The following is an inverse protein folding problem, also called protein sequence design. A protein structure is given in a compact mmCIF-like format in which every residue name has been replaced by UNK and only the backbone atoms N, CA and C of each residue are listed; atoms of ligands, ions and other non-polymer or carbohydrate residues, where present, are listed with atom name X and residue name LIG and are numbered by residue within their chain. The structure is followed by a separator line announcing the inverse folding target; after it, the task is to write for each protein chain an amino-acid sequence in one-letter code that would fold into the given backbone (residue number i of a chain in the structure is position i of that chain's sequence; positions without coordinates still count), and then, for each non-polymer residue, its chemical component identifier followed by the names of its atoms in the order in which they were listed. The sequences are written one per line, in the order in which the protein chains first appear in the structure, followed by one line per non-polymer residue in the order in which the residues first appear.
data_IF_593807566013
#
_entry.id   IF_593807566013
#
_cell.length_a   1.000
_cell.length_b   1.000
_cell.length_c   1.000
_cell.angle_alpha   90.00
_cell.angle_beta   90.00
_cell.angle_gamma   90.00
#
_symmetry.space_group_name_H-M   'P 1'
#
loop_
_entity.id
_entity.type
_entity.pdbx_description
1 polymer ?
#
# COMPACT_ATOMS: atom_id res chain seq x y z
N UNK A 1 -38.00 23.37 -19.56
CA UNK A 1 -38.63 22.86 -18.23
C UNK A 1 -37.90 22.15 -17.72
N UNK A 2 -38.22 22.39 -16.43
CA UNK A 2 -37.33 21.29 -15.47
C UNK A 2 -38.49 19.69 -15.69
N UNK A 3 -37.37 18.88 -15.28
CA UNK A 3 -37.93 17.48 -15.39
C UNK A 3 -37.54 16.60 -14.07
N UNK A 4 -38.76 17.07 -12.89
CA UNK A 4 -38.42 16.29 -11.60
C UNK A 4 -37.90 15.05 -11.46
N UNK A 5 -38.35 14.00 -12.29
CA UNK A 5 -38.40 12.76 -12.26
C UNK A 5 -37.49 12.05 -12.94
N UNK A 6 -36.42 12.92 -13.56
CA UNK A 6 -35.06 12.08 -14.18
C UNK A 6 -34.05 12.09 -13.29
N UNK A 7 -33.71 10.94 -13.13
CA UNK A 7 -32.87 10.33 -11.49
C UNK A 7 -31.16 10.26 -12.21
N UNK A 8 -30.69 9.53 -13.53
CA UNK A 8 -30.33 8.97 -13.64
C UNK A 8 -29.99 9.82 -15.10
N UNK A 9 -29.00 10.70 -15.20
CA UNK A 9 -28.11 11.15 -16.06
C UNK A 9 -26.75 10.65 -16.85
N UNK A 10 -26.92 10.04 -18.55
CA UNK A 10 -25.41 10.12 -18.34
C UNK A 10 -24.99 10.56 -20.13
N UNK A 11 -23.99 11.17 -19.73
CA UNK A 11 -23.18 12.38 -20.79
C UNK A 11 -21.73 11.93 -21.32
N UNK A 12 -21.58 10.85 -21.14
CA UNK A 12 -20.34 10.37 -21.23
C UNK A 12 -19.81 10.91 -22.56
N UNK A 13 -18.31 11.02 -22.95
CA UNK A 13 -17.53 11.46 -24.20
C UNK A 13 -18.16 12.49 -24.96
N UNK A 14 -18.80 13.45 -23.82
CA UNK A 14 -19.26 15.06 -24.84
C UNK A 14 -17.91 15.91 -24.56
N UNK A 15 -18.49 17.29 -24.69
CA UNK A 15 -17.51 18.33 -24.87
C UNK A 15 -17.70 19.21 -23.37
N UNK A 16 -18.09 18.60 -22.12
CA UNK A 16 -18.04 19.70 -21.20
C UNK A 16 -16.78 20.08 -20.91
N UNK A 17 -16.29 21.51 -20.45
CA UNK A 17 -15.41 21.81 -19.93
C UNK A 17 -15.29 22.93 -18.68
N UNK A 18 -16.59 23.25 -18.36
CA UNK A 18 -16.78 24.10 -17.88
C UNK A 18 -18.06 23.55 -16.36
N UNK A 19 -18.25 24.02 -15.40
CA UNK A 19 -18.86 23.39 -14.32
C UNK A 19 -19.93 23.90 -14.49
N UNK A 20 -20.29 24.86 -15.01
CA UNK A 20 -21.06 26.22 -15.23
C UNK A 20 -22.21 25.41 -16.26
N UNK A 21 -21.82 24.46 -17.25
CA UNK A 21 -22.81 23.94 -17.44
C UNK A 21 -23.27 22.44 -16.96
N UNK A 22 -22.26 22.31 -15.72
CA UNK A 22 -23.21 21.27 -15.63
C UNK A 22 -24.60 21.73 -14.20
N UNK A 23 -23.56 22.64 -13.42
CA UNK A 23 -24.82 23.59 -13.04
C UNK A 23 -26.15 23.27 -13.24
N UNK A 24 -26.31 22.92 -14.90
CA UNK A 24 -27.62 23.32 -15.66
C UNK A 24 -28.42 22.53 -15.40
N UNK A 25 -27.17 21.53 -15.22
CA UNK A 25 -28.33 19.76 -14.58
C UNK A 25 -28.98 19.94 -13.37
N UNK A 26 -28.33 20.56 -12.71
CA UNK A 26 -28.90 20.79 -11.24
C UNK A 26 -30.26 21.11 -11.27
N UNK A 27 -30.29 22.69 -11.65
CA UNK A 27 -31.00 23.16 -12.04
C UNK A 27 -32.74 22.78 -12.61
N UNK A 28 -32.63 21.60 -13.83
CA UNK A 28 -33.18 21.23 -14.78
C UNK A 28 -33.60 19.64 -13.99
N UNK A 29 -32.62 19.28 -13.38
CA UNK A 29 -32.61 17.81 -12.71
C UNK A 29 -32.71 18.05 -11.13
N UNK A 30 -33.92 18.44 -10.44
CA UNK A 30 -33.63 18.60 -9.02
C UNK A 30 -33.50 17.03 -8.33
N UNK A 31 -34.42 16.11 -8.54
CA UNK A 31 -34.13 14.35 -8.34
C UNK A 31 -33.43 14.04 -8.96
N UNK A 32 -32.14 14.41 -9.10
CA UNK A 32 -30.90 13.33 -9.71
C UNK A 32 -30.15 13.16 -8.58
N UNK A 33 -29.96 11.83 -9.07
CA UNK A 33 -29.46 10.09 -8.35
C UNK A 33 -27.93 10.30 -8.65
N UNK A 34 -28.02 9.59 -9.85
CA UNK A 34 -26.73 9.45 -10.69
C UNK A 34 -26.45 10.43 -11.84
N UNK A 35 -25.51 10.54 -11.63
CA UNK A 35 -24.72 11.52 -12.58
C UNK A 35 -23.51 10.93 -13.23
N UNK A 36 -23.55 10.34 -14.43
CA UNK A 36 -22.12 9.83 -15.58
C UNK A 36 -22.04 11.04 -16.22
N UNK A 37 -20.40 11.41 -16.36
CA UNK A 37 -20.42 12.59 -17.19
C UNK A 37 -18.41 12.01 -17.43
N UNK A 38 -18.25 10.34 -17.64
CA UNK A 38 -16.94 10.23 -18.01
C UNK A 38 -16.46 11.00 -19.22
N UNK A 39 -15.28 10.80 -19.64
CA UNK A 39 -14.14 11.16 -20.87
C UNK A 39 -15.00 12.85 -21.33
N UNK A 40 -15.12 13.80 -19.96
CA UNK A 40 -16.06 15.65 -20.27
C UNK A 40 -14.18 15.86 -19.62
N UNK A 41 -13.67 16.94 -20.24
CA UNK A 41 -12.58 17.73 -19.98
C UNK A 41 -12.85 18.77 -18.92
N UNK A 42 -13.49 18.37 -17.64
CA UNK A 42 -13.83 19.43 -16.43
C UNK A 42 -12.70 20.50 -15.91
N UNK A 43 -11.97 21.26 -15.89
CA UNK A 43 -11.08 21.21 -15.41
C UNK A 43 -11.11 21.55 -14.13
N UNK A 44 -11.99 22.25 -13.29
CA UNK A 44 -12.53 22.07 -11.87
C UNK A 44 -13.87 22.59 -11.47
N UNK A 45 -14.18 21.93 -10.08
CA UNK A 45 -15.49 21.95 -9.49
C UNK A 45 -16.07 23.71 -8.99
N UNK A 46 -16.51 24.46 -9.66
CA UNK A 46 -15.89 25.92 -9.83
C UNK A 46 -17.15 26.73 -8.23
N UNK A 47 -18.52 25.87 -8.37
CA UNK A 47 -19.71 26.24 -7.40
C UNK A 47 -19.32 26.03 -5.91
N UNK A 48 -19.78 26.63 -5.19
CA UNK A 48 -19.16 26.60 -3.85
C UNK A 48 -20.25 25.71 -3.20
N UNK A 49 -20.25 25.35 -1.80
CA UNK A 49 -20.53 24.17 -0.99
C UNK A 49 -22.42 24.49 -1.05
N UNK A 50 -22.45 25.46 -0.90
CA UNK A 50 -23.99 26.25 -0.73
C UNK A 50 -24.96 26.03 -2.31
N UNK A 51 -24.23 25.82 -2.93
CA UNK A 51 -24.79 25.86 -4.61
C UNK A 51 -24.80 24.23 -4.75
N UNK A 52 -23.50 23.47 -4.69
CA UNK A 52 -23.91 22.31 -4.80
C UNK A 52 -24.69 21.55 -4.41
N UNK A 53 -25.06 22.02 -2.77
CA UNK A 53 -25.89 21.60 -1.85
C UNK A 53 -27.60 21.74 -2.62
N UNK A 54 -27.72 22.80 -2.82
CA UNK A 54 -28.74 22.99 -3.84
C UNK A 54 -29.19 23.09 -5.01
N UNK A 55 -28.46 22.62 -5.55
CA UNK A 55 -28.38 22.12 -7.49
C UNK A 55 -28.57 20.15 -7.23
N UNK A 56 -27.78 19.93 -6.54
CA UNK A 56 -27.85 18.16 -6.12
C UNK A 56 -27.80 17.63 -5.04
N UNK A 57 -29.07 17.83 -4.51
CA UNK A 57 -29.53 17.39 -2.75
C UNK A 57 -29.89 16.32 -3.07
N UNK A 58 -29.87 15.59 -3.65
CA UNK A 58 -30.12 13.56 -3.86
C UNK A 58 -29.03 13.54 -4.77
N UNK A 59 -27.82 14.18 -5.19
CA UNK A 59 -27.19 13.08 -5.93
C UNK A 59 -26.15 12.17 -5.01
N UNK A 60 -26.28 10.67 -5.39
CA UNK A 60 -25.71 9.97 -5.02
C UNK A 60 -24.31 9.34 -5.24
N UNK A 61 -24.85 8.97 -6.91
CA UNK A 61 -23.25 8.44 -7.53
C UNK A 61 -22.92 9.50 -8.55
N UNK A 62 -21.70 9.63 -9.12
CA UNK A 62 -20.90 10.87 -9.71
C UNK A 62 -19.81 9.89 -10.50
N UNK A 63 -19.91 10.04 -11.88
CA UNK A 63 -18.70 9.78 -12.23
C UNK A 63 -18.04 10.94 -12.71
N UNK A 64 -16.66 10.85 -12.88
CA UNK A 64 -16.17 11.94 -13.32
C UNK A 64 -14.73 11.46 -14.29
N UNK A 65 -14.64 9.93 -14.54
CA UNK A 65 -13.32 9.21 -15.02
C UNK A 65 -12.83 10.47 -16.18
N UNK A 66 -11.85 10.31 -16.39
CA UNK A 66 -10.94 11.44 -17.39
C UNK A 66 -11.49 12.66 -17.28
N UNK A 67 -11.73 12.85 -15.75
CA UNK A 67 -12.04 14.57 -15.79
C UNK A 67 -10.78 15.35 -16.11
N UNK A 68 -10.42 16.23 -16.04
CA UNK A 68 -9.63 17.38 -16.32
C UNK A 68 -8.89 17.99 -14.55
N UNK A 69 -9.57 17.49 -13.70
CA UNK A 69 -9.33 17.45 -12.46
C UNK A 69 -8.07 17.17 -12.16
N UNK A 70 -7.63 18.37 -11.53
CA UNK A 70 -5.98 18.62 -11.17
C UNK A 70 -5.56 19.05 -9.88
N UNK A 71 -6.59 19.07 -8.82
CA UNK A 71 -6.77 20.14 -7.48
C UNK A 71 -7.47 18.97 -6.21
N UNK A 72 -6.56 18.77 -5.55
CA UNK A 72 -7.33 18.53 -4.32
C UNK A 72 -9.16 19.10 -3.81
N UNK A 73 -8.87 20.34 -3.67
CA UNK A 73 -9.88 22.00 -3.42
C UNK A 73 -11.05 20.77 -4.52
N UNK A 74 -10.72 20.43 -5.70
CA UNK A 74 -11.97 20.08 -5.97
C UNK A 74 -12.96 18.81 -5.95
N UNK A 75 -11.75 17.86 -5.25
CA UNK A 75 -12.45 16.30 -4.46
C UNK A 75 -12.90 16.91 -3.43
N UNK A 76 -12.30 17.95 -2.76
CA UNK A 76 -13.10 18.20 -1.08
C UNK A 76 -14.45 18.56 -1.42
N UNK A 77 -14.52 19.69 -2.58
CA UNK A 77 -15.94 19.80 -2.85
C UNK A 77 -17.12 19.02 -3.09
N UNK A 78 -16.89 18.01 -3.34
CA UNK A 78 -17.80 16.77 -3.78
C UNK A 78 -17.96 16.59 -2.19
N UNK A 79 -17.59 16.81 -1.10
CA UNK A 79 -17.98 16.80 0.34
C UNK A 79 -18.99 17.13 0.43
N UNK A 80 -19.22 18.32 -0.07
CA UNK A 80 -20.68 19.38 -0.03
C UNK A 80 -21.83 18.78 -0.97
N UNK A 81 -22.00 17.47 -1.13
CA UNK A 81 -23.13 16.91 -1.47
C UNK A 81 -23.39 16.13 -0.78
N UNK A 82 -24.41 16.41 -0.21
CA UNK A 82 -25.25 15.56 1.11
C UNK A 82 -25.46 14.15 1.08
N UNK A 83 -25.44 13.25 -0.09
CA UNK A 83 -26.15 12.40 -0.71
C UNK A 83 -25.13 11.62 -0.90
N UNK A 84 -23.68 11.90 -0.97
CA UNK A 84 -22.75 11.37 -2.36
C UNK A 84 -22.05 9.88 -1.89
N UNK A 85 -22.45 9.25 -2.16
CA UNK A 85 -21.79 7.89 -1.76
C UNK A 85 -21.19 7.10 -2.68
N UNK A 86 -21.09 7.30 -4.03
CA UNK A 86 -19.84 6.68 -4.89
C UNK A 86 -20.05 7.68 -6.07
N UNK A 87 -17.91 7.53 -5.85
CA UNK A 87 -17.68 8.70 -6.56
C UNK A 87 -16.54 7.74 -7.80
N UNK A 88 -16.62 8.18 -8.94
CA UNK A 88 -15.72 7.89 -9.98
C UNK A 88 -15.01 8.76 -10.50
N UNK A 89 -13.55 8.49 -10.27
CA UNK A 89 -12.30 9.66 -10.46
C UNK A 89 -11.00 8.72 -10.95
N UNK A 90 -11.15 8.10 -11.36
CA UNK A 90 -9.98 7.37 -12.04
C UNK A 90 -9.68 7.86 -13.71
N UNK A 91 -8.58 7.79 -13.69
CA UNK A 91 -7.88 9.05 -15.09
C UNK A 91 -7.58 10.57 -14.99
N UNK A 92 -8.19 10.84 -13.86
CA UNK A 92 -7.88 12.59 -14.01
C UNK A 92 -6.14 12.96 -13.41
N UNK A 93 -5.61 13.78 -14.18
CA UNK A 93 -4.64 14.24 -14.10
C UNK A 93 -3.92 14.26 -13.21
N UNK A 94 -4.96 14.85 -11.56
CA UNK A 94 -4.30 14.98 -10.18
C UNK A 94 -4.02 13.92 -9.53
N UNK A 95 -4.63 12.61 -10.07
CA UNK A 95 -3.91 11.23 -9.53
C UNK A 95 -2.43 10.97 -10.02
N UNK A 96 -1.86 11.40 -11.35
CA UNK A 96 -1.19 10.80 -12.01
C UNK A 96 0.43 10.93 -11.07
N UNK A 97 0.32 11.70 -10.22
CA UNK A 97 1.98 12.24 -9.37
C UNK A 97 1.80 10.75 -8.40
N UNK A 98 0.98 9.82 -8.26
CA UNK A 98 0.59 8.57 -6.89
C UNK A 98 0.76 8.04 -7.46
N UNK A 99 1.44 6.72 -6.24
CA UNK A 99 1.23 5.08 -6.65
C UNK A 99 -0.42 5.00 -6.22
N UNK A 100 -0.76 3.41 -6.68
CA UNK A 100 -2.05 3.30 -6.94
C UNK A 100 -2.59 2.63 -5.60
N UNK A 101 -1.27 3.01 -4.14
CA UNK A 101 -1.50 2.69 -3.16
C UNK A 101 -2.47 4.38 -2.74
N UNK A 102 -1.73 5.20 -2.49
CA UNK A 102 -1.95 6.57 -2.29
C UNK A 102 -2.63 6.63 -2.76
N UNK A 103 -3.30 6.99 -4.96
CA UNK A 103 -4.33 7.19 -5.01
C UNK A 103 -5.87 7.20 -3.99
N UNK A 104 -5.90 5.75 -3.98
CA UNK A 104 -7.10 5.28 -3.43
C UNK A 104 -7.09 5.88 -1.98
N UNK A 105 -5.73 5.49 -1.21
CA UNK A 105 -6.07 6.28 0.61
C UNK A 105 -5.92 7.61 0.73
N UNK A 106 -5.88 8.30 0.14
CA UNK A 106 -5.83 10.07 -0.08
C UNK A 106 -7.19 10.21 -0.64
N UNK A 107 -8.04 9.94 -1.44
CA UNK A 107 -8.89 9.88 -1.80
C UNK A 107 -9.89 9.35 -0.98
N UNK A 108 -10.07 8.21 -0.49
CA UNK A 108 -10.53 7.68 0.49
C UNK A 108 -10.42 8.55 2.14
N UNK A 109 -9.44 8.75 2.33
CA UNK A 109 -9.26 10.04 3.45
C UNK A 109 -10.31 11.50 3.10
N UNK A 110 -10.05 11.57 1.85
CA UNK A 110 -10.64 13.39 1.39
C UNK A 110 -12.38 13.18 1.76
N UNK A 111 -12.60 11.88 1.34
CA UNK A 111 -14.23 11.92 0.91
C UNK A 111 -14.59 10.67 2.03
N UNK A 112 -14.83 11.48 3.35
CA UNK A 112 -15.71 11.03 4.56
C UNK A 112 -17.15 9.92 4.63
N UNK A 113 -17.78 10.27 3.33
CA UNK A 113 -19.01 9.64 3.17
C UNK A 113 -19.30 9.12 2.04
N UNK A 114 -18.10 8.72 1.62
CA UNK A 114 -18.18 8.33 0.01
C UNK A 114 -17.79 6.36 0.32
N UNK A 115 -18.96 5.57 0.59
CA UNK A 115 -18.95 3.87 0.80
C UNK A 115 -18.48 3.25 -0.38
N UNK A 116 -18.09 4.09 -1.89
CA UNK A 116 -17.90 3.51 -3.11
C UNK A 116 -17.01 4.18 -3.75
N UNK A 117 -15.75 3.93 -4.33
CA UNK A 117 -15.34 4.74 -4.75
C UNK A 117 -14.09 3.07 -5.95
N UNK A 118 -14.48 3.99 -7.13
CA UNK A 118 -14.03 3.68 -8.42
C UNK A 118 -14.60 2.11 -8.36
N UNK A 119 -15.61 2.05 -8.19
CA UNK A 119 -16.33 0.84 -8.17
C UNK A 119 -16.19 -0.32 -7.11
N UNK A 120 -15.37 0.15 -6.27
CA UNK A 120 -14.92 -0.81 -5.16
C UNK A 120 -15.66 0.22 -4.04
N UNK A 121 -16.09 -1.11 -3.18
CA UNK A 121 -16.51 -0.83 -1.67
C UNK A 121 -15.49 -0.06 -0.61
N UNK A 122 -15.45 0.41 -0.16
CA UNK A 122 -15.22 1.18 1.10
C UNK A 122 -15.18 0.81 2.64
N UNK A 123 -14.33 -0.31 3.09
CA UNK A 123 -14.36 -0.46 4.31
C UNK A 123 -14.40 -0.23 5.42
N UNK A 124 -14.91 0.21 7.08
CA UNK A 124 -14.55 0.74 7.62
C UNK A 124 -12.86 0.61 7.98
N UNK A 125 -12.60 -0.93 8.10
CA UNK A 125 -10.69 -1.20 8.21
C UNK A 125 -10.13 -0.32 7.04
N UNK A 126 -10.71 -0.49 5.99
CA UNK A 126 -9.60 0.72 4.93
C UNK A 126 -9.56 2.15 5.15
N UNK A 127 -10.96 2.38 5.50
CA UNK A 127 -11.11 3.86 5.81
C UNK A 127 -9.92 4.08 6.71
N UNK A 128 -10.16 3.83 8.25
CA UNK A 128 -9.36 3.93 9.23
C UNK A 128 -8.01 4.00 8.97
N UNK A 129 -7.30 2.57 7.99
CA UNK A 129 -6.19 2.67 7.66
C UNK A 129 -5.50 4.07 6.58
N UNK A 130 -6.78 4.22 5.52
CA UNK A 130 -6.43 5.33 4.60
C UNK A 130 -6.37 6.61 5.46
N UNK A 131 -7.50 7.33 6.08
CA UNK A 131 -6.88 8.36 7.02
C UNK A 131 -5.95 8.08 7.78
N UNK A 132 -5.43 6.91 8.29
CA UNK A 132 -4.29 7.22 9.60
C UNK A 132 -2.91 7.53 8.68
N UNK A 133 -3.15 7.11 7.32
CA UNK A 133 -1.95 6.89 5.78
C UNK A 133 -2.04 8.56 5.91
N UNK A 134 -3.15 9.24 5.64
CA UNK A 134 -3.24 10.66 5.19
C UNK A 134 -2.58 11.65 6.60
N UNK A 135 -2.78 10.90 7.48
CA UNK A 135 -2.30 11.84 8.65
C UNK A 135 -0.16 11.46 8.57
N UNK A 136 0.41 10.45 8.03
CA UNK A 136 1.55 10.11 8.08
C UNK A 136 2.17 10.67 6.68
N UNK A 137 1.42 10.90 5.79
CA UNK A 137 1.47 11.22 4.49
C UNK A 137 2.33 12.68 4.40
N UNK A 138 1.44 13.50 5.58
CA UNK A 138 1.19 14.97 5.55
C UNK A 138 2.44 15.32 6.70
N UNK A 139 3.01 14.52 7.49
CA UNK A 139 4.17 14.67 8.48
C UNK A 139 5.12 15.68 8.59
N UNK A 140 5.48 15.71 7.26
CA UNK A 140 6.55 16.44 6.65
C UNK A 140 5.98 18.06 5.91
N UNK A 141 5.11 17.88 5.58
CA UNK A 141 4.24 19.30 5.04
C UNK A 141 4.12 20.43 5.96
N UNK A 142 4.64 21.57 5.38
CA UNK A 142 4.37 22.87 6.25
C UNK A 142 3.33 22.93 7.01
N UNK A 143 3.04 24.18 7.88
CA UNK A 143 1.17 24.38 8.11
C UNK A 143 0.43 25.03 7.52
N UNK A 144 1.44 25.28 6.70
CA UNK A 144 0.18 26.43 5.48
C UNK A 144 0.10 25.50 4.39
N UNK A 145 0.77 24.29 4.13
CA UNK A 145 0.15 23.13 3.36
C UNK A 145 -0.68 22.54 3.56
N UNK A 146 -0.82 22.08 5.02
CA UNK A 146 -1.65 21.23 5.60
C UNK A 146 -3.12 21.95 5.29
N UNK A 147 -3.76 20.73 4.45
CA UNK A 147 -5.19 20.93 4.29
C UNK A 147 -6.30 20.52 5.82
N UNK A 148 -7.50 20.94 5.27
CA UNK A 148 -8.28 20.94 6.84
C UNK A 148 -8.73 19.62 7.01
N UNK A 149 -8.67 19.04 6.30
CA UNK A 149 -8.85 17.73 6.64
C UNK A 149 -7.72 17.08 7.43
N UNK A 150 -6.63 17.30 7.60
CA UNK A 150 -5.86 16.98 7.95
C UNK A 150 -5.79 17.22 9.81
N UNK A 151 -5.98 18.50 9.84
CA UNK A 151 -6.95 18.77 11.56
C UNK A 151 -7.72 17.73 11.95
N UNK A 152 -8.66 17.62 11.52
CA UNK A 152 -9.88 16.90 11.26
C UNK A 152 -9.49 15.64 11.91
N UNK A 153 -8.63 14.73 11.33
CA UNK A 153 -8.14 13.87 11.35
C UNK A 153 -7.19 13.41 12.37
N UNK A 154 -6.21 14.39 12.48
CA UNK A 154 -5.43 14.39 14.13
C UNK A 154 -6.46 14.79 15.06
N UNK A 155 -7.28 15.46 15.27
CA UNK A 155 -8.54 15.76 16.28
C UNK A 155 -9.37 14.13 17.06
N UNK A 156 -9.29 12.98 15.73
CA UNK A 156 -10.00 11.79 15.78
C UNK A 156 -8.63 10.98 16.11
N UNK A 157 -7.67 11.06 15.60
CA UNK A 157 -6.62 9.97 15.81
C UNK A 157 -5.21 9.85 16.89
N UNK A 158 -4.80 11.37 17.15
CA UNK A 158 -4.15 12.29 17.50
C UNK A 158 -3.41 12.10 16.49
N UNK A 159 -1.93 12.85 17.04
CA UNK A 159 -0.54 12.88 16.23
C UNK A 159 -0.24 11.09 15.73
N UNK A 160 -0.25 11.12 14.74
CA UNK A 160 0.63 9.65 14.42
C UNK A 160 2.21 9.55 14.31
N UNK A 161 3.18 8.66 14.55
CA UNK A 161 4.79 9.01 14.69
C UNK A 161 4.85 8.04 12.90
N UNK A 162 5.50 8.00 12.91
CA UNK A 162 6.32 7.37 11.71
C UNK A 162 5.79 5.88 11.50
N UNK A 163 5.74 5.13 10.45
CA UNK A 163 5.63 3.70 10.29
C UNK A 163 7.45 3.24 10.40
N UNK A 164 7.17 2.52 11.48
CA UNK A 164 9.00 1.67 11.15
C UNK A 164 8.83 0.81 10.38
N UNK A 165 9.61 0.83 8.97
CA UNK A 165 10.37 -0.01 7.87
C UNK A 165 11.03 -1.16 8.85
N UNK A 166 9.58 -2.67 8.81
CA UNK A 166 10.34 -3.78 9.03
C UNK A 166 10.09 -4.23 8.29
N UNK A 167 11.04 -5.30 7.97
CA UNK A 167 11.45 -6.18 7.03
C UNK A 167 11.00 -7.34 7.48
N UNK A 168 9.60 -7.62 7.25
CA UNK A 168 8.84 -8.68 7.51
C UNK A 168 9.71 -10.08 6.73
N UNK A 169 10.23 -9.78 5.41
CA UNK A 169 10.79 -11.33 4.39
C UNK A 169 11.38 -12.32 5.47
N UNK A 170 11.12 -13.62 5.27
CA UNK A 170 11.97 -14.49 6.15
C UNK A 170 13.49 -14.25 5.25
N UNK A 171 14.09 -14.66 6.47
CA UNK A 171 15.89 -14.57 6.80
C UNK A 171 16.15 -15.40 5.28
N UNK A 172 16.75 -15.09 4.32
CA UNK A 172 17.05 -15.73 3.03
C UNK A 172 18.34 -16.63 3.23
N UNK A 173 19.66 -15.68 3.89
CA UNK A 173 21.04 -15.88 4.08
C UNK A 173 21.05 -15.69 5.95
N UNK A 174 22.42 -16.31 6.38
CA UNK A 174 23.28 -16.41 7.35
C UNK A 174 24.48 -15.93 7.49
N UNK A 175 25.18 -15.44 7.65
CA UNK A 175 26.63 -15.11 8.07
C UNK A 175 27.10 -16.07 9.04
N UNK A 176 27.83 -17.24 8.56
CA UNK A 176 28.04 -18.40 9.88
C UNK A 176 29.79 -18.41 10.06
N UNK A 177 30.05 -18.67 10.90
CA UNK A 177 31.62 -19.01 11.24
C UNK A 177 32.02 -20.42 11.08
N UNK A 178 32.51 -20.67 9.72
CA UNK A 178 33.00 -22.37 9.34
C UNK A 178 34.40 -22.62 10.16
N UNK A 179 34.29 -23.70 11.08
CA UNK A 179 35.53 -23.64 11.76
C UNK A 179 35.80 -25.06 11.59
N UNK A 180 37.34 -25.31 10.64
CA UNK A 180 37.87 -26.49 10.05
C UNK A 180 39.19 -26.71 10.66
N UNK A 181 39.90 -27.67 11.59
CA UNK A 181 40.78 -27.52 12.40
C UNK A 181 41.43 -26.34 12.99
N UNK A 182 42.34 -25.62 12.81
CA UNK A 182 42.58 -24.48 13.37
C UNK A 182 42.14 -23.15 12.26
N UNK A 183 41.40 -23.42 11.40
CA UNK A 183 41.00 -22.67 10.41
C UNK A 183 39.58 -21.97 11.11
N UNK A 184 39.10 -20.72 10.99
CA UNK A 184 38.00 -19.92 11.08
C UNK A 184 37.87 -19.43 10.11
N UNK A 185 36.58 -19.41 9.30
CA UNK A 185 36.07 -18.43 8.05
C UNK A 185 34.83 -17.96 7.92
N UNK A 186 34.47 -17.16 8.13
CA UNK A 186 32.96 -16.04 7.83
C UNK A 186 32.71 -16.67 6.42
N UNK A 187 31.22 -17.55 6.37
CA UNK A 187 30.39 -17.67 4.87
C UNK A 187 29.51 -17.10 5.01
N UNK A 188 28.86 -16.66 4.08
CA UNK A 188 27.13 -16.39 3.90
C UNK A 188 26.52 -17.62 3.86
N UNK A 189 25.72 -18.15 3.76
CA UNK A 189 25.33 -19.26 3.14
C UNK A 189 23.37 -18.79 2.86
N UNK A 190 23.12 -19.69 2.34
CA UNK A 190 21.49 -19.40 1.86
C UNK A 190 21.31 -20.45 3.00
N UNK A 191 19.94 -19.63 3.31
CA UNK A 191 19.07 -20.82 4.20
C UNK A 191 18.52 -21.68 3.67
N UNK A 192 17.64 -21.50 2.00
CA UNK A 192 16.67 -22.22 1.44
C UNK A 192 17.39 -23.28 1.01
N UNK A 193 19.17 -23.48 0.62
CA UNK A 193 19.87 -24.45 0.42
C UNK A 193 19.27 -25.84 1.30
N UNK A 194 20.08 -27.12 0.85
CA UNK A 194 20.27 -28.00 1.16
C UNK A 194 21.56 -28.88 1.96
N UNK A 195 21.29 -29.57 2.70
CA UNK A 195 22.88 -29.57 3.41
C UNK A 195 23.60 -30.17 2.32
N UNK A 196 23.35 -30.81 1.75
CA UNK A 196 24.04 -31.48 0.92
C UNK A 196 24.80 -30.32 -0.10
N UNK A 197 24.32 -29.04 -0.79
CA UNK A 197 24.73 -27.80 -1.21
C UNK A 197 25.30 -27.35 -0.17
N UNK A 198 25.05 -27.09 0.64
CA UNK A 198 26.47 -27.00 2.22
C UNK A 198 27.73 -27.12 2.09
N UNK A 199 27.35 -28.72 2.27
CA UNK A 199 29.16 -29.77 1.93
C UNK A 199 29.22 -28.83 0.79
N UNK A 200 28.60 -29.01 -0.52
CA UNK A 200 29.31 -28.64 -2.18
C UNK A 200 30.35 -27.27 -1.80
N UNK A 201 29.20 -26.06 -1.24
CA UNK A 201 29.78 -24.71 -0.73
C UNK A 201 30.96 -24.82 0.32
N UNK A 202 31.01 -25.67 0.95
CA UNK A 202 32.07 -25.78 1.95
C UNK A 202 33.05 -26.67 1.48
N UNK A 203 33.05 -26.74 0.69
CA UNK A 203 34.82 -27.82 -0.44
C UNK A 203 35.48 -26.61 -0.98
N UNK A 204 35.03 -25.71 -0.91
CA UNK A 204 35.93 -24.57 -1.81
C UNK A 204 36.72 -23.78 -0.43
N UNK A 205 36.21 -24.18 0.63
CA UNK A 205 36.38 -23.52 2.07
C UNK A 205 37.45 -24.63 2.48
N UNK A 206 37.04 -25.86 2.86
CA UNK A 206 38.15 -26.90 3.53
C UNK A 206 38.92 -28.03 2.67
N UNK A 207 38.12 -27.43 1.89
CA UNK A 207 39.29 -28.47 0.47
C UNK A 207 39.12 -29.87 0.76
N UNK A 208 38.18 -30.41 1.23
CA UNK A 208 37.99 -31.61 1.87
C UNK A 208 36.59 -32.14 0.76
N UNK A 209 36.53 -33.47 0.30
CA UNK A 209 36.02 -34.41 -0.62
C UNK A 209 34.63 -33.76 -0.10
N UNK A 210 33.38 -33.90 -0.23
CA UNK A 210 31.97 -33.73 0.70
C UNK A 210 31.36 -35.16 1.15
N UNK A 211 32.27 -36.38 0.59
CA UNK A 211 31.95 -37.68 1.01
C UNK A 211 32.87 -37.54 2.36
N UNK A 212 33.57 -36.95 2.72
CA UNK A 212 34.49 -37.39 3.53
C UNK A 212 34.12 -35.92 5.06
N UNK A 213 33.22 -35.23 5.11
CA UNK A 213 33.13 -33.95 5.59
C UNK A 213 31.73 -34.57 6.96
N UNK A 214 32.00 -34.38 7.60
CA UNK A 214 31.02 -34.62 8.92
C UNK A 214 30.72 -32.81 9.27
N UNK A 215 29.39 -32.65 9.46
CA UNK A 215 28.94 -30.85 9.56
C UNK A 215 28.23 -31.03 11.06
N UNK A 216 28.93 -30.10 11.61
CA UNK A 216 27.85 -29.88 12.96
C UNK A 216 27.52 -28.34 13.41
N UNK A 217 26.04 -28.25 13.51
CA UNK A 217 26.23 -26.65 13.89
C UNK A 217 26.33 -26.70 15.31
N UNK A 218 26.53 -25.58 15.71
CA UNK A 218 26.39 -24.78 16.97
C UNK A 218 25.74 -23.56 16.79
N UNK A 219 24.72 -23.46 17.76
CA UNK A 219 24.04 -22.50 18.23
C UNK A 219 24.57 -22.22 19.07
N UNK A 220 24.64 -20.65 19.20
CA UNK A 220 25.98 -19.72 20.27
C UNK A 220 25.16 -19.49 21.42
N UNK A 221 23.92 -19.35 21.15
CA UNK A 221 22.59 -18.82 22.63
C UNK A 221 21.91 -20.23 23.07
N UNK A 222 22.64 -21.12 22.53
CA UNK A 222 21.80 -22.53 23.01
C UNK A 222 22.76 -23.13 23.62
N UNK A 223 22.77 -23.55 24.82
CA UNK A 223 22.95 -24.33 26.19
C UNK A 223 23.69 -25.85 25.72
N UNK A 224 23.08 -26.41 24.44
CA UNK A 224 22.48 -27.75 23.98
C UNK A 224 24.18 -27.75 23.14
N UNK A 225 24.52 -29.04 23.14
CA UNK A 225 25.67 -29.78 22.45
C UNK A 225 25.55 -29.66 20.84
N UNK A 226 26.50 -29.50 20.04
CA UNK A 226 26.51 -29.35 18.15
C UNK A 226 25.63 -30.45 17.93
N UNK A 227 25.02 -29.81 17.16
CA UNK A 227 24.15 -30.45 15.82
C UNK A 227 24.33 -31.14 14.68
N UNK A 228 24.75 -32.40 14.55
CA UNK A 228 24.91 -32.95 13.28
C UNK A 228 23.67 -32.89 12.08
N UNK A 229 24.44 -32.43 11.13
CA UNK A 229 23.46 -32.11 9.73
C UNK A 229 23.82 -33.47 9.00
N UNK A 230 22.99 -34.38 9.28
CA UNK A 230 23.12 -35.91 9.04
C UNK A 230 22.83 -35.73 7.57
N UNK A 231 21.07 -35.17 7.66
CA UNK A 231 20.08 -35.20 6.31
C UNK A 231 20.62 -33.93 5.21
N UNK A 232 21.13 -34.99 4.30
CA UNK A 232 21.73 -33.82 3.10
C UNK A 232 20.64 -33.48 2.48
N UNK A 233 19.44 -33.89 2.53
CA UNK A 233 18.29 -33.37 1.39
C UNK A 233 17.38 -32.30 2.64
N UNK A 234 18.15 -31.90 3.51
CA UNK A 234 17.08 -31.29 4.96
C UNK A 234 17.39 -29.97 4.07
N UNK A 235 16.62 -28.89 4.37
CA UNK A 235 16.97 -27.75 3.46
C UNK A 235 17.63 -26.62 5.12
N UNK A 236 18.27 -25.85 5.18
CA UNK A 236 18.72 -25.49 6.67
C UNK A 236 18.43 -24.45 7.15
N UNK A 237 17.34 -23.25 7.02
CA UNK A 237 16.00 -22.79 7.31
C UNK A 237 15.37 -23.61 8.73
N UNK A 238 15.16 -25.05 8.41
CA UNK A 238 15.10 -26.11 9.38
C UNK A 238 15.64 -26.45 10.28
N UNK A 239 16.88 -25.57 10.66
CA UNK A 239 17.51 -25.32 12.04
C UNK A 239 17.93 -24.25 12.53
N UNK A 240 17.20 -23.06 12.00
CA UNK A 240 16.97 -21.80 12.74
C UNK A 240 18.59 -20.98 12.79
N UNK A 241 19.23 -21.81 11.96
CA UNK A 241 20.53 -20.82 11.97
C UNK A 241 20.57 -19.20 11.69
N UNK A 242 21.52 -18.50 12.35
CA UNK A 242 21.59 -17.08 12.84
C UNK A 242 22.67 -16.60 12.60
N UNK A 243 22.79 -15.10 12.04
CA UNK A 243 23.91 -14.69 11.77
C UNK A 243 24.81 -14.21 13.06
N UNK A 244 26.04 -15.07 12.68
CA UNK A 244 27.28 -15.37 14.15
C UNK A 244 27.05 -16.66 14.57
N UNK A 245 26.34 -17.82 13.78
CA UNK A 245 26.35 -19.14 14.49
C UNK A 245 27.59 -19.94 13.82
N UNK A 246 27.90 -20.97 14.62
CA UNK A 246 28.94 -21.62 14.06
C UNK A 246 28.94 -22.96 13.21
N UNK A 247 29.64 -23.59 12.50
CA UNK A 247 29.43 -24.68 11.73
C UNK A 247 30.99 -25.30 12.13
N UNK A 248 30.66 -26.62 12.35
CA UNK A 248 32.36 -27.21 13.00
C UNK A 248 32.48 -28.24 11.74
N UNK A 249 33.26 -28.45 10.90
CA UNK A 249 33.56 -28.99 9.69
C UNK A 249 34.63 -30.19 10.52
N UNK A 250 33.92 -31.50 10.37
CA UNK A 250 35.39 -32.43 10.97
C UNK A 250 35.53 -33.81 9.93
N UNK A 251 36.40 -34.12 9.17
CA UNK A 251 36.96 -35.12 8.89
C UNK A 251 36.05 -36.39 9.13
N UNK A 252 35.41 -37.24 7.81
CA UNK A 252 35.70 -38.76 8.39
C UNK A 252 36.72 -39.46 8.77
N UNK A 253 37.26 -39.80 9.29
CA UNK A 253 37.79 -41.07 9.79
C UNK A 253 37.36 -42.28 9.10
N UNK A 254 38.14 -42.76 8.14
CA UNK A 254 38.32 -44.04 8.23
C UNK A 254 38.05 -45.26 8.95
#
# INVERSE_FOLDING_TARGET
MPCPTLRLLHITDNSLQEWSEVRKFGSMFPALDTLVMANNNLSSIQDSGEILQRLFPNLRSINLHNAGLNRWEDIEKLNFLPKLEEVRLQGIPLLQAYTSMERRSLMIAQLPSVTSLNGSVVTDCEREDAERFFIRYHLDHSEEELPHRYHCLVTKYGKLAPLAEIDLRPRCHAKVEVRYEDKVQQVSIRLDQTVGELKKQLRTVVQLPTSNMRIYYIDKDSAFGPDELKYSTRALHSYSIQDGDEILVVPKTK
#
